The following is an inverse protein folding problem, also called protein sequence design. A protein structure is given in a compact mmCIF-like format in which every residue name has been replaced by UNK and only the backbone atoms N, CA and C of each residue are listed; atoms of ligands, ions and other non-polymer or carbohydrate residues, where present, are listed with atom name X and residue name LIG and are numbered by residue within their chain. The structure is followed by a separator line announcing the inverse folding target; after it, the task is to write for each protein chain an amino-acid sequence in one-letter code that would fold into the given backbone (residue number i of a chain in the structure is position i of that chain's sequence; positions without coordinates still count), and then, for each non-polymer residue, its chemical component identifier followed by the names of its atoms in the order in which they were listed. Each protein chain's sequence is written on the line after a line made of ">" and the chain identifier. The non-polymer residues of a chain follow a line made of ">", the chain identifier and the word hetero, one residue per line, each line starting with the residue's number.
data_IF_143934428964
#
_entry.id   IF_143934428964
#
_cell.length_a   1.000
_cell.length_b   1.000
_cell.length_c   1.000
_cell.angle_alpha   90.00
_cell.angle_beta   90.00
_cell.angle_gamma   90.00
#
_symmetry.space_group_name_H-M   'P 1'
#
loop_
_entity.id
_entity.type
_entity.pdbx_description
1 polymer ?
#
# COMPACT_ATOMS: atom_id res chain seq x y z
N UNK A 1 1.43 13.38 -0.97
CA UNK A 1 0.31 12.56 -0.39
C UNK A 1 -0.09 12.76 0.87
N UNK A 2 -1.25 14.29 1.09
CA UNK A 2 -1.58 14.03 2.72
C UNK A 2 -2.21 12.82 3.25
N UNK A 3 -1.37 12.04 4.31
CA UNK A 3 -2.26 11.03 4.91
C UNK A 3 -2.81 12.01 5.62
N UNK A 4 -3.80 11.74 6.50
CA UNK A 4 -4.75 12.50 7.92
C UNK A 4 -3.90 12.42 9.09
N UNK A 5 -2.82 11.43 8.57
CA UNK A 5 -1.53 11.06 10.37
C UNK A 5 -0.71 12.34 9.92
N UNK A 6 -0.43 13.21 9.10
CA UNK A 6 1.17 14.06 8.71
C UNK A 6 0.94 14.76 9.55
N UNK A 7 1.92 14.73 10.42
CA UNK A 7 2.61 16.08 11.76
C UNK A 7 1.87 15.58 13.03
N UNK A 8 0.75 14.19 13.16
CA UNK A 8 0.55 13.85 14.28
C UNK A 8 0.80 12.61 14.60
N UNK A 9 1.08 12.72 15.90
CA UNK A 9 1.59 10.86 16.64
C UNK A 9 0.44 10.00 16.02
N UNK A 10 0.52 9.09 16.19
CA UNK A 10 -0.23 7.91 15.90
C UNK A 10 -1.10 7.63 17.09
N UNK A 11 -0.46 7.88 18.29
CA UNK A 11 -1.02 7.52 19.62
C UNK A 11 -2.36 8.70 19.78
N UNK A 12 -2.30 10.12 19.27
CA UNK A 12 -3.34 11.31 19.04
C UNK A 12 -4.26 11.38 18.13
N UNK A 13 -4.31 10.21 17.27
CA UNK A 13 -5.35 10.06 16.05
C UNK A 13 -6.22 9.38 16.81
N UNK A 14 -7.51 9.62 16.60
CA UNK A 14 -8.72 8.94 16.48
C UNK A 14 -9.51 7.82 16.04
N UNK A 15 -9.91 6.86 16.32
CA UNK A 15 -10.16 5.53 15.61
C UNK A 15 -10.35 5.93 13.95
N UNK A 16 -11.63 6.77 13.64
CA UNK A 16 -12.05 7.22 12.30
C UNK A 16 -11.17 7.51 11.63
N UNK A 17 -10.11 8.33 11.78
CA UNK A 17 -8.79 9.22 11.33
C UNK A 17 -7.82 7.88 10.83
N UNK A 18 -7.64 6.61 11.49
CA UNK A 18 -6.99 5.74 11.61
C UNK A 18 -7.66 4.64 10.37
N UNK A 19 -8.89 4.57 10.55
CA UNK A 19 -9.82 3.68 9.55
C UNK A 19 -9.76 4.26 8.00
N UNK A 20 -9.82 5.99 8.01
CA UNK A 20 -9.71 6.90 6.81
C UNK A 20 -8.49 6.61 6.32
N UNK A 21 -7.31 6.70 7.03
CA UNK A 21 -5.71 6.24 6.71
C UNK A 21 -5.48 5.09 6.32
N UNK A 22 -6.21 3.85 6.75
CA UNK A 22 -6.28 2.61 5.85
C UNK A 22 -6.80 2.68 4.37
N UNK A 23 -7.79 3.21 4.50
CA UNK A 23 -8.68 3.22 3.59
C UNK A 23 -7.69 3.92 2.45
N UNK A 24 -7.46 4.98 2.46
CA UNK A 24 -6.52 5.55 1.79
C UNK A 24 -5.39 4.72 1.12
N UNK A 25 -4.63 4.72 2.62
CA UNK A 25 -3.46 3.66 1.64
C UNK A 25 -4.04 2.12 1.32
N UNK A 26 -4.85 1.40 1.47
CA UNK A 26 -5.33 0.01 0.52
C UNK A 26 -5.71 0.76 -0.76
N UNK A 27 -6.60 1.99 -1.50
CA UNK A 27 -6.74 2.51 -2.46
C UNK A 27 -5.39 2.60 -3.21
N UNK A 28 -4.61 3.59 -2.50
CA UNK A 28 -3.17 3.57 -3.53
C UNK A 28 -2.67 2.62 -3.91
N UNK A 29 -2.63 1.16 -3.02
CA UNK A 29 -2.09 0.18 -3.53
C UNK A 29 -2.55 -0.53 -4.06
N UNK A 30 -3.73 -0.50 -4.84
CA UNK A 30 -5.01 -1.10 -5.45
C UNK A 30 -4.57 0.00 -6.92
N UNK A 31 -4.54 1.18 -6.82
CA UNK A 31 -4.18 1.68 -8.01
C UNK A 31 -2.63 1.91 -8.62
N UNK A 32 -2.06 2.22 -7.95
CA UNK A 32 -0.88 2.44 -8.49
C UNK A 32 0.40 0.91 -8.51
N UNK A 33 -0.30 -0.89 -8.06
CA UNK A 33 0.08 -2.24 -8.24
C UNK A 33 -0.69 -3.06 -8.85
N UNK A 34 -0.13 -4.25 -8.96
CA UNK A 34 -1.41 -5.26 -9.55
C UNK A 34 -2.13 -6.27 -8.35
N UNK A 35 -1.73 -5.40 -7.39
CA UNK A 35 -2.45 -6.60 -5.62
C UNK A 35 -3.46 -6.81 -5.73
N UNK A 36 -4.50 -5.98 -6.57
CA UNK A 36 -6.16 -6.42 -6.64
C UNK A 36 -6.16 -8.16 -7.54
N UNK A 37 -4.78 -8.65 -8.21
CA UNK A 37 -4.54 -9.88 -9.50
C UNK A 37 -4.94 -11.11 -8.21
N UNK A 38 -4.42 -10.82 -7.37
CA UNK A 38 -3.90 -11.49 -5.93
C UNK A 38 -4.41 -11.24 -4.73
N UNK A 39 -5.29 -10.80 -4.00
CA UNK A 39 -5.55 -10.32 -3.05
C UNK A 39 -7.25 -11.56 -2.77
N UNK A 40 -6.84 -12.32 -1.84
CA UNK A 40 -8.03 -13.30 -1.16
C UNK A 40 -9.16 -11.96 -0.83
N UNK A 41 -10.34 -11.76 -1.67
CA UNK A 41 -10.96 -10.60 -0.61
C UNK A 41 -11.81 -11.32 0.53
N UNK A 42 -12.12 -12.36 0.57
CA UNK A 42 -12.10 -13.23 2.03
C UNK A 42 -11.61 -12.67 3.28
N UNK A 43 -10.08 -13.49 2.89
CA UNK A 43 -9.27 -13.09 3.78
C UNK A 43 -9.04 -11.50 4.13
N UNK A 44 -8.65 -10.52 3.52
CA UNK A 44 -8.82 -9.20 3.25
C UNK A 44 -10.21 -8.53 3.84
N UNK A 45 -11.32 -8.93 3.61
CA UNK A 45 -12.50 -8.85 4.51
C UNK A 45 -12.50 -9.00 6.10
N UNK A 46 -11.85 -10.12 6.57
CA UNK A 46 -11.80 -10.52 7.28
C UNK A 46 -10.99 -9.91 8.12
N UNK A 47 -9.44 -9.32 7.73
CA UNK A 47 -8.51 -8.59 8.16
C UNK A 47 -9.20 -7.56 8.42
N UNK A 48 -9.28 -7.02 7.33
CA UNK A 48 -10.30 -5.59 7.77
C UNK A 48 -11.25 -5.44 8.85
N UNK A 49 -11.93 -6.07 9.19
CA UNK A 49 -13.14 -6.43 9.89
C UNK A 49 -12.34 -6.65 11.63
N UNK A 50 -10.55 -6.94 11.43
CA UNK A 50 -10.29 -7.32 12.96
C UNK A 50 -10.76 -8.52 13.09
N UNK A 51 -11.32 -9.55 12.21
CA UNK A 51 -11.83 -11.08 12.92
C UNK A 51 -10.36 -11.59 13.05
N UNK A 52 -9.56 -11.32 12.18
CA UNK A 52 -8.15 -12.33 12.02
C UNK A 52 -6.69 -11.27 12.09
N UNK A 53 -5.94 -11.29 12.70
CA UNK A 53 -4.43 -10.83 12.51
C UNK A 53 -4.33 -10.54 11.01
N UNK A 54 -3.25 -9.71 10.90
CA UNK A 54 -2.73 -9.27 10.07
C UNK A 54 -1.43 -10.14 9.35
N UNK A 55 -1.83 -10.72 8.49
CA UNK A 55 -1.06 -12.09 7.89
C UNK A 55 0.44 -11.23 7.63
N UNK A 56 1.48 -10.87 7.79
CA UNK A 56 3.00 -10.75 7.57
C UNK A 56 3.20 -11.77 6.95
N UNK A 57 3.68 -12.04 6.02
CA UNK A 57 4.81 -12.92 4.91
C UNK A 57 6.10 -12.60 5.07
N UNK A 58 7.13 -13.42 5.96
CA UNK A 58 8.04 -12.92 6.17
C UNK A 58 8.90 -12.71 4.49
N UNK A 59 8.53 -13.17 3.40
CA UNK A 59 9.98 -13.03 2.31
C UNK A 59 9.24 -11.60 1.64
N UNK A 60 7.65 -11.26 2.66
CA UNK A 60 7.48 -9.60 1.54
C UNK A 60 8.15 -8.58 2.44
N UNK A 61 7.74 -9.17 3.64
CA UNK A 61 8.39 -8.25 4.99
C UNK A 61 10.34 -7.94 4.97
N UNK A 62 10.78 -9.27 4.83
CA UNK A 62 12.20 -8.92 4.05
C UNK A 62 12.61 -8.26 2.75
N UNK A 63 11.55 -8.11 1.66
CA UNK A 63 12.37 -7.68 0.88
C UNK A 63 11.50 -6.03 0.93
N UNK A 64 10.57 -5.89 1.15
CA UNK A 64 10.49 -4.37 1.55
C UNK A 64 11.47 -3.74 2.72
N UNK A 65 12.16 -4.47 3.14
CA UNK A 65 13.27 -3.69 3.91
C UNK A 65 14.37 -3.36 3.35
N UNK A 66 14.98 -4.34 2.50
CA UNK A 66 16.26 -4.66 1.37
C UNK A 66 15.62 -3.31 0.29
N UNK A 67 14.33 -2.90 -0.06
CA UNK A 67 14.43 -1.97 -0.61
C UNK A 67 14.15 -0.70 -0.04
N UNK A 68 13.92 -0.31 1.25
CA UNK A 68 13.77 0.21 1.90
C UNK A 68 15.40 0.96 2.11
N UNK A 69 16.15 -0.32 2.53
CA UNK A 69 17.73 0.32 2.85
C UNK A 69 18.29 0.63 1.40
N UNK A 70 17.54 0.31 0.42
CA UNK A 70 18.65 0.82 -0.94
C UNK A 70 17.94 2.45 -1.07
N UNK A 71 17.27 2.55 -0.56
CA UNK A 71 16.27 4.21 -0.73
C UNK A 71 17.09 4.93 0.10
N UNK A 72 17.28 4.48 1.90
CA UNK A 72 18.53 5.08 2.30
C UNK A 72 19.77 5.60 1.82
N UNK A 73 20.17 4.14 1.96
CA UNK A 73 21.55 4.37 1.02
C UNK A 73 21.68 4.98 -0.59
N UNK A 74 21.24 5.16 -1.12
CA UNK A 74 20.81 6.20 -2.18
C UNK A 74 20.66 7.57 -1.76
N UNK A 75 19.72 8.12 -0.79
CA UNK A 75 19.83 9.46 -0.30
C UNK A 75 21.26 9.81 0.65
N UNK A 76 22.01 8.71 1.32
CA UNK A 76 23.30 9.35 1.59
C UNK A 76 24.19 9.30 0.83
N UNK A 77 24.06 8.53 -0.69
CA UNK A 77 24.92 9.00 -1.45
C UNK A 77 24.42 9.63 -2.76
N UNK A 78 23.59 11.02 -2.18
CA UNK A 78 23.22 11.95 -3.03
C UNK A 78 22.84 11.44 -4.41
N UNK A 79 22.66 9.81 -4.44
CA UNK A 79 21.59 9.82 -5.31
C UNK A 79 20.02 10.11 -6.16
N UNK A 80 19.97 9.96 -7.28
CA UNK A 80 17.75 10.24 -7.20
C UNK A 80 17.63 9.11 -6.75
N UNK A 81 16.64 9.37 -5.98
CA UNK A 81 15.43 8.06 -5.41
C UNK A 81 14.96 7.26 -6.47
N UNK A 82 14.83 5.93 -6.02
CA UNK A 82 14.40 4.92 -7.17
C UNK A 82 13.05 4.88 -6.66
N UNK A 83 12.29 5.60 -5.68
CA UNK A 83 11.13 5.37 -5.61
C UNK A 83 10.98 6.86 -5.69
N UNK A 84 9.42 6.96 -5.67
CA UNK A 84 8.29 8.08 -5.99
C UNK A 84 7.76 8.01 -4.43
N UNK A 85 6.49 9.20 -4.71
CA UNK A 85 5.33 9.16 -3.63
C UNK A 85 4.66 7.90 -3.95
N UNK A 86 4.76 7.43 -5.09
CA UNK A 86 4.15 6.21 -5.77
C UNK A 86 3.93 5.06 -5.14
N UNK A 87 5.32 4.53 -4.52
CA UNK A 87 6.18 3.83 -3.73
C UNK A 87 6.32 2.82 -5.03
N UNK A 88 6.74 1.60 -4.45
CA UNK A 88 7.67 0.55 -5.25
C UNK A 88 6.61 -0.30 -4.27
N UNK A 89 6.07 -1.61 -5.10
CA UNK A 89 5.55 -2.75 -5.02
C UNK A 89 6.00 -4.46 -5.17
N UNK A 90 6.59 -4.94 -4.33
CA UNK A 90 7.11 -6.57 -4.72
C UNK A 90 5.98 -7.26 -4.88
N UNK A 91 5.80 -8.23 -5.93
CA UNK A 91 4.71 -9.18 -6.77
C UNK A 91 5.36 -10.20 -5.95
N UNK A 92 4.89 -11.03 -4.99
CA UNK A 92 5.52 -12.15 -4.53
C UNK A 92 5.16 -13.55 -5.70
N UNK A 93 4.18 -13.48 -6.14
CA UNK A 93 4.03 -14.08 -7.44
C UNK A 93 5.20 -14.62 -8.78
N UNK A 94 5.23 -13.14 -8.93
CA UNK A 94 6.38 -13.41 -10.08
C UNK A 94 8.05 -12.75 -9.58
N UNK A 95 8.15 -12.78 -8.01
CA UNK A 95 9.45 -11.86 -7.63
C UNK A 95 9.80 -11.32 -8.35
N UNK A 96 9.41 -10.06 -8.67
CA UNK A 96 9.53 -9.36 -9.23
C UNK A 96 9.13 -7.92 -8.23
N UNK A 97 9.72 -6.81 -8.74
CA UNK A 97 9.50 -5.11 -8.23
C UNK A 97 8.65 -4.92 -9.25
N UNK A 98 7.76 -4.43 -9.25
CA UNK A 98 6.53 -3.34 -10.27
C UNK A 98 7.08 -1.97 -10.12
N UNK A 99 7.37 -1.65 -11.21
CA UNK A 99 6.74 -0.11 -11.28
C UNK A 99 5.30 0.64 -10.92
N UNK A 100 5.27 1.51 -10.73
CA UNK A 100 3.81 2.20 -10.18
C UNK A 100 3.06 2.45 -11.07
N UNK A 101 1.84 1.92 -11.82
CA UNK A 101 1.24 2.73 -12.42
C UNK A 101 1.60 4.29 -13.02
N UNK A 102 1.28 4.58 -14.01
CA UNK A 102 1.32 6.36 -14.05
C UNK A 102 0.01 6.71 -13.98
N UNK A 103 -0.19 8.23 -13.28
CA UNK A 103 -1.05 9.09 -12.69
C UNK A 103 -2.31 8.89 -13.99
N UNK A 104 -2.25 8.57 -15.04
CA UNK A 104 -3.58 9.07 -15.43
C UNK A 104 -4.47 7.52 -15.77
N UNK A 105 -3.62 6.80 -15.84
CA UNK A 105 -4.20 5.14 -15.43
C UNK A 105 -4.45 5.19 -14.45
N UNK A 106 -3.91 5.23 -13.25
CA UNK A 106 -4.20 5.04 -11.81
C UNK A 106 -5.61 6.10 -11.63
N UNK A 107 -5.85 7.38 -12.63
CA UNK A 107 -6.90 8.08 -12.50
C UNK A 107 -8.39 7.28 -12.87
N UNK A 108 -8.37 6.90 -14.26
CA UNK A 108 -9.18 5.86 -15.07
C UNK A 108 -9.42 4.77 -13.95
N UNK A 109 -8.56 4.20 -13.59
CA UNK A 109 -8.80 3.33 -12.36
C UNK A 109 -9.54 3.35 -10.95
N UNK A 110 -9.38 4.85 -10.66
CA UNK A 110 -9.75 5.04 -9.43
C UNK A 110 -11.78 4.81 -9.10
N UNK A 111 -12.26 5.18 -10.00
CA UNK A 111 -13.86 4.57 -9.84
C UNK A 111 -13.95 2.97 -9.50
N UNK A 112 -13.47 2.14 -10.65
CA UNK A 112 -13.25 1.23 -10.12
C UNK A 112 -13.04 0.14 -8.95
N UNK A 113 -11.43 0.66 -8.94
CA UNK A 113 -10.92 0.54 -7.40
C UNK A 113 -11.57 0.54 -6.41
N UNK A 114 -12.62 1.76 -6.22
CA UNK A 114 -13.50 2.72 -4.79
C UNK A 114 -14.57 1.38 -4.79
N UNK A 115 -14.92 1.05 -6.14
CA UNK A 115 -16.17 0.03 -6.27
C UNK A 115 -15.56 -1.39 -5.70
N UNK A 116 -14.25 -1.75 -5.57
CA UNK A 116 -14.06 -3.48 -5.44
C UNK A 116 -13.65 -2.94 -3.89
N UNK A 117 -12.86 -1.86 -3.53
CA UNK A 117 -12.88 -1.74 -2.21
C UNK A 117 -13.96 -1.57 -1.07
N UNK A 118 -14.86 -1.01 -1.68
CA UNK A 118 -16.22 -0.97 -1.16
C UNK A 118 -16.90 -2.50 -1.07
N UNK A 119 -16.70 -3.77 -2.00
CA UNK A 119 -16.93 -4.23 -1.79
C UNK A 119 -16.24 -5.81 -1.13
N UNK A 120 -14.85 -5.25 -1.15
CA UNK A 120 -14.29 -6.24 0.19
C UNK A 120 -14.67 -5.88 1.77
N UNK A 121 -14.88 -4.35 2.01
CA UNK A 121 -15.31 -4.49 3.23
C UNK A 121 -16.79 -4.22 3.50
N UNK A 122 -17.56 -5.16 2.43
CA UNK A 122 -18.91 -5.44 2.95
C UNK A 122 -19.37 -6.36 3.69
#
# INVERSE_FOLDING_TARGET
>A
VGYPTIGTGWNAVSQQQRDDAFLCEALHVLLHSSSRNHIDLELAGEGSAGKRSRMSFAPMVISTGMLMAYEVANGILGRKPGADYRGWFFNPYTARVEHPRNAITAALLRPVMRHFLKRMMA
#
